data_IF_514033830257
#
_entry.id   IF_514033830257
#
_cell.length_a   1.000
_cell.length_b   1.000
_cell.length_c   1.000
_cell.angle_alpha   90.00
_cell.angle_beta   90.00
_cell.angle_gamma   90.00
#
_symmetry.space_group_name_H-M   'P 1'
#
loop_
_entity.id
_entity.type
_entity.pdbx_description
1 polymer ?
#
# COMPACT_ATOMS: atom_id res chain seq x y z
N UNK A 1 7.49 -16.05 -1.69
CA UNK A 1 8.24 -15.80 -0.34
C UNK A 1 6.92 -14.99 0.82
N UNK A 2 7.22 -14.91 2.06
CA UNK A 2 6.18 -13.88 2.80
C UNK A 2 7.13 -12.76 3.37
N UNK A 3 6.08 -11.84 3.10
CA UNK A 3 6.56 -10.10 3.37
C UNK A 3 7.65 -9.97 4.49
N UNK A 4 8.55 -9.21 4.45
CA UNK A 4 9.26 -8.55 5.45
C UNK A 4 8.47 -8.10 6.88
N UNK A 5 8.62 -9.03 7.45
CA UNK A 5 7.61 -9.04 8.88
C UNK A 5 7.67 -7.50 9.61
N UNK A 6 8.98 -6.82 9.67
CA UNK A 6 8.87 -5.84 9.91
C UNK A 6 8.42 -4.60 9.15
N UNK A 7 8.61 -4.70 7.76
CA UNK A 7 7.71 -3.87 6.88
C UNK A 7 6.19 -4.27 6.95
N UNK A 8 5.59 -5.28 6.88
CA UNK A 8 4.11 -5.84 7.70
C UNK A 8 3.70 -4.87 8.68
N UNK A 9 4.41 -4.88 9.66
CA UNK A 9 4.21 -4.31 10.90
C UNK A 9 3.86 -3.10 11.32
N UNK A 10 4.53 -2.45 10.21
CA UNK A 10 4.81 -0.59 10.21
C UNK A 10 3.93 -0.59 9.65
N UNK A 11 3.54 -1.07 8.06
CA UNK A 11 2.61 -0.58 6.66
C UNK A 11 1.47 -0.56 7.89
N UNK A 12 1.07 -2.17 8.44
CA UNK A 12 -0.30 -2.12 9.21
C UNK A 12 -1.07 -1.04 10.69
N UNK A 13 0.57 -0.99 11.00
CA UNK A 13 0.54 0.12 11.81
C UNK A 13 0.55 1.76 11.62
N UNK A 14 0.66 2.08 10.39
CA UNK A 14 0.70 3.28 9.59
C UNK A 14 -1.00 3.14 9.00
N UNK A 15 -1.40 2.43 8.46
CA UNK A 15 -2.91 2.28 7.78
C UNK A 15 -3.53 2.61 9.37
N UNK A 16 -3.75 1.91 10.44
CA UNK A 16 -3.97 2.17 11.27
C UNK A 16 -4.08 3.19 12.24
N UNK A 17 -2.75 4.48 12.12
CA UNK A 17 -2.38 5.12 12.61
C UNK A 17 -3.62 6.29 12.67
N UNK A 18 -4.16 6.72 11.82
CA UNK A 18 -4.89 8.25 11.99
C UNK A 18 -4.42 8.95 10.71
N UNK A 19 -2.54 9.01 10.56
CA UNK A 19 -2.07 9.76 10.18
C UNK A 19 -2.58 10.13 8.98
N UNK A 20 -2.38 8.86 8.09
CA UNK A 20 -2.64 9.11 6.66
C UNK A 20 -4.04 9.17 6.73
N UNK A 21 -3.93 10.62 5.71
CA UNK A 21 -5.47 10.35 5.24
C UNK A 21 -5.82 9.26 3.74
N UNK A 22 -6.23 8.47 3.61
CA UNK A 22 -7.29 7.36 2.44
C UNK A 22 -7.69 8.29 1.46
N UNK A 23 -6.56 8.13 0.42
CA UNK A 23 -7.14 8.56 -1.23
C UNK A 23 -7.50 6.89 -1.74
N UNK A 24 -7.81 7.72 -3.04
CA UNK A 24 -7.79 6.44 -4.04
C UNK A 24 -7.38 7.01 -5.60
N UNK A 25 -7.22 6.07 -6.67
CA UNK A 25 -6.68 5.64 -7.83
C UNK A 25 -5.46 6.46 -7.66
N UNK A 26 -5.00 6.91 -6.78
CA UNK A 26 -3.18 7.63 -7.07
C UNK A 26 -2.59 7.08 -5.80
N UNK A 27 -1.27 6.64 -5.88
CA UNK A 27 -0.43 6.27 -4.51
C UNK A 27 -0.82 7.67 -3.51
N UNK A 28 -0.53 8.76 -4.26
CA UNK A 28 -0.59 10.06 -3.41
C UNK A 28 -1.43 11.19 -3.95
N UNK A 29 -1.98 12.04 -3.41
CA UNK A 29 -2.80 13.21 -4.61
C UNK A 29 -2.67 14.12 -3.16
N UNK A 30 -2.25 15.09 -3.28
CA UNK A 30 -1.66 15.94 -2.04
C UNK A 30 -1.89 15.88 -0.46
N UNK A 31 -2.66 15.32 0.38
CA UNK A 31 -2.18 15.20 1.67
C UNK A 31 -2.61 13.51 1.61
N UNK A 32 -3.73 13.13 0.30
CA UNK A 32 -4.10 11.68 0.76
C UNK A 32 -3.58 10.54 0.02
N UNK A 33 -3.42 9.66 0.62
CA UNK A 33 -2.11 8.51 -0.30
C UNK A 33 -2.99 7.11 -0.33
N UNK A 34 -3.10 6.65 -1.22
CA UNK A 34 -3.41 5.15 -1.29
C UNK A 34 -2.31 4.19 -0.29
N UNK A 35 -3.49 2.99 0.10
CA UNK A 35 -2.36 1.92 0.56
C UNK A 35 -1.38 1.70 0.33
N UNK A 36 -1.07 1.27 -0.66
CA UNK A 36 0.56 1.54 -1.49
C UNK A 36 1.11 2.50 -0.76
N UNK A 37 0.53 4.19 -1.80
CA UNK A 37 1.58 4.73 -1.23
C UNK A 37 1.97 5.10 0.24
N UNK A 38 1.03 5.01 0.83
CA UNK A 38 1.59 4.62 2.59
C UNK A 38 2.78 4.21 2.90
N UNK A 39 3.13 2.86 1.93
CA UNK A 39 4.17 1.53 1.89
C UNK A 39 5.07 2.38 1.26
N UNK A 40 5.02 3.29 0.29
CA UNK A 40 6.10 4.11 -0.34
C UNK A 40 6.70 5.36 0.43
N UNK A 41 5.83 5.86 0.66
CA UNK A 41 5.79 6.93 1.89
C UNK A 41 6.95 6.05 3.29
N UNK A 42 6.14 5.40 3.90
CA UNK A 42 7.46 4.63 4.60
C UNK A 42 8.62 4.03 4.00
N UNK A 43 9.03 3.61 3.16
CA UNK A 43 10.26 3.42 2.66
C UNK A 43 10.89 5.11 2.44
N UNK A 44 10.13 6.11 1.44
CA UNK A 44 11.02 7.14 1.71
C UNK A 44 11.67 7.67 3.04
N UNK A 45 10.90 8.08 4.06
CA UNK A 45 10.94 8.11 5.51
C UNK A 45 12.33 7.48 6.41
N UNK A 46 11.93 6.19 5.75
CA UNK A 46 12.56 5.09 6.70
C UNK A 46 14.45 5.50 5.74
N UNK A 47 14.62 5.64 4.44
CA UNK A 47 15.96 6.00 3.58
C UNK A 47 16.29 7.44 3.48
N UNK A 48 15.32 8.11 3.92
CA UNK A 48 15.69 9.77 3.86
C UNK A 48 15.73 10.39 2.58
N UNK A 49 14.96 10.31 1.94
CA UNK A 49 14.76 10.05 0.24
C UNK A 49 13.50 10.57 0.11
N UNK A 50 13.59 11.65 -0.71
CA UNK A 50 11.26 12.52 -1.04
C UNK A 50 11.27 11.54 -1.68
N UNK A 51 9.63 11.69 -1.13
CA UNK A 51 8.38 10.98 -1.96
C UNK A 51 8.39 11.65 -3.53
N UNK A 52 8.96 10.87 -4.62
CA UNK A 52 8.98 11.24 -5.94
C UNK A 52 8.14 10.44 -6.59
N UNK A 53 7.33 10.91 -7.26
CA UNK A 53 6.25 10.08 -8.69
C UNK A 53 6.93 9.52 -9.58
N UNK A 54 8.43 9.95 -10.04
CA UNK A 54 9.50 9.64 -11.21
C UNK A 54 9.90 8.20 -10.45
N UNK A 55 10.50 8.19 -9.05
CA UNK A 55 10.94 7.10 -9.20
C UNK A 55 10.03 6.08 -8.92
N UNK A 56 8.89 6.24 -8.63
CA UNK A 56 7.67 5.18 -7.61
C UNK A 56 6.24 5.78 -8.85
N UNK A 57 6.52 6.13 -10.20
CA UNK A 57 5.65 6.25 -11.30
C UNK A 57 6.60 5.53 -12.86
N UNK A 58 6.42 4.62 -13.01
CA UNK A 58 7.47 3.97 -14.27
C UNK A 58 6.43 3.24 -15.00
N UNK A 59 5.10 3.37 -14.90
CA UNK A 59 4.84 2.86 -16.35
C UNK A 59 3.09 3.02 -16.43
N UNK A 60 2.57 3.37 -15.41
CA UNK A 60 0.70 3.67 -15.15
C UNK A 60 0.40 4.22 -13.85
N UNK A 61 -0.79 5.07 -13.71
CA UNK A 61 -0.99 5.63 -12.73
C UNK A 61 -1.41 5.03 -11.52
N UNK A 62 -1.04 3.34 -11.50
CA UNK A 62 -2.07 2.48 -9.93
C UNK A 62 -1.17 1.50 -9.78
N UNK A 63 0.15 1.60 -9.96
CA UNK A 63 1.47 0.16 -10.03
C UNK A 63 2.31 0.92 -8.88
N UNK A 64 2.79 -0.04 -7.93
CA UNK A 64 4.21 0.38 -7.41
C UNK A 64 5.23 0.21 -7.77
N UNK A 65 6.18 1.09 -8.80
CA UNK A 65 7.30 0.71 -9.69
C UNK A 65 8.43 1.32 -9.25
N UNK A 66 9.04 0.79 -7.78
CA UNK A 66 10.41 0.49 -7.55
C UNK A 66 10.28 -0.93 -7.05
N UNK A 67 11.51 -1.60 -7.61
CA UNK A 67 12.10 -2.50 -7.02
C UNK A 67 13.04 -2.48 -5.65
N UNK A 68 12.86 -1.07 -5.36
CA UNK A 68 13.12 -0.68 -4.06
C UNK A 68 12.82 -0.72 -2.84
N UNK A 69 11.17 -0.38 -3.24
CA UNK A 69 10.43 -0.89 -2.40
C UNK A 69 9.73 -2.21 -2.19
N UNK A 70 9.76 -3.03 -3.19
CA UNK A 70 9.36 -4.46 -3.31
C UNK A 70 10.46 -4.78 -2.89
N UNK A 71 11.99 -5.22 -2.72
CA UNK A 71 13.00 -5.61 -2.43
C UNK A 71 12.95 -5.23 -0.85
N UNK A 72 12.87 -3.64 -0.38
CA UNK A 72 13.12 -3.95 1.12
C UNK A 72 11.70 -4.01 1.69
N UNK A 73 10.63 -4.26 1.32
CA UNK A 73 9.25 -5.19 1.86
C UNK A 73 9.07 -6.69 1.60
N UNK A 74 10.11 -7.26 0.98
CA UNK A 74 9.92 -8.49 0.57
C UNK A 74 8.76 -8.90 -0.13
N UNK A 75 8.37 -8.47 -1.04
CA UNK A 75 6.80 -8.32 -1.92
C UNK A 75 7.03 -8.97 -2.97
N UNK A 76 6.72 -10.18 -3.66
CA UNK A 76 6.50 -10.35 -4.55
C UNK A 76 6.13 -10.06 -6.12
N UNK A 77 5.46 -9.01 -5.47
CA UNK A 77 4.08 -7.88 -6.40
C UNK A 77 3.78 -6.94 -5.97
N UNK A 78 3.96 -5.65 -6.81
CA UNK A 78 3.96 -4.18 -7.20
C UNK A 78 2.45 -4.06 -6.44
N UNK A 79 1.20 -5.05 -6.21
CA UNK A 79 0.50 -5.11 -5.49
C UNK A 79 -0.37 -6.48 -5.31
N UNK A 80 -0.06 -6.75 -4.05
CA UNK A 80 -0.16 -7.82 -3.60
C UNK A 80 -1.49 -8.31 -3.24
N UNK A 81 -2.20 -9.17 -3.53
CA UNK A 81 -3.75 -10.01 -3.59
C UNK A 81 -3.70 -10.52 -2.17
N UNK A 82 -5.07 -9.60 -1.43
CA UNK A 82 -5.54 -10.34 -0.02
C UNK A 82 -6.97 -10.43 -0.28
N UNK A 83 -7.80 -11.12 0.37
CA UNK A 83 -9.22 -11.67 0.71
C UNK A 83 -10.04 -10.52 1.47
N UNK A 84 -11.36 -10.24 1.18
CA UNK A 84 -11.81 -9.52 2.13
C UNK A 84 -13.44 -9.84 2.03
N UNK A 85 -14.05 -9.55 2.60
CA UNK A 85 -15.23 -10.35 2.47
C UNK A 85 -15.69 -11.47 1.52
N UNK A 86 -14.71 -12.27 1.11
CA UNK A 86 -14.37 -13.44 -0.01
C UNK A 86 -14.29 -12.93 -1.48
N UNK A 87 -13.62 -11.66 -1.42
CA UNK A 87 -13.54 -11.28 -2.65
C UNK A 87 -11.78 -11.25 -3.03
N UNK A 88 -10.85 -11.90 -3.11
CA UNK A 88 -9.72 -12.21 -3.43
C UNK A 88 -9.19 -11.22 -4.40
N UNK A 89 -8.78 -9.98 -4.18
CA UNK A 89 -8.20 -8.95 -5.51
C UNK A 89 -6.56 -8.27 -4.56
N UNK A 90 -6.31 -7.24 -5.39
CA UNK A 90 -5.08 -6.55 -5.04
C UNK A 90 -5.72 -6.11 -4.05
N UNK A 91 -4.87 -5.43 -2.99
CA UNK A 91 -4.80 -4.44 -2.24
C UNK A 91 -5.09 -2.70 -2.56
N UNK A 92 -4.65 -2.70 -3.91
CA UNK A 92 -5.30 -1.47 -4.55
C UNK A 92 -6.66 -1.47 -5.09
N UNK A 93 -7.16 -2.24 -5.43
CA UNK A 93 -8.78 -2.59 -5.76
C UNK A 93 -9.69 -2.62 -4.59
N UNK A 94 -9.11 -3.03 -3.58
CA UNK A 94 -9.75 -2.88 -2.07
C UNK A 94 -9.79 -2.06 -1.97
N UNK A 95 -8.76 -0.66 -1.86
CA UNK A 95 -8.76 0.74 -1.60
C UNK A 95 -9.83 1.06 -2.64
N UNK A 96 -9.45 1.11 -4.06
CA UNK A 96 -10.47 2.39 -5.00
C UNK A 96 -11.79 1.51 -5.46
N UNK A 97 -12.46 0.40 -4.77
CA UNK A 97 -13.30 0.15 -4.55
C UNK A 97 -14.46 0.86 -4.46
N UNK A 98 -15.95 1.08 -4.93
CA UNK A 98 -17.14 1.84 -4.33
C UNK A 98 -18.17 1.19 -3.46
N UNK A 99 -18.78 2.21 -2.94
CA UNK A 99 -19.99 1.33 -1.98
C UNK A 99 -19.32 0.18 -1.05
N UNK A 100 -19.88 -1.41 -0.87
CA UNK A 100 -19.84 -1.82 -0.26
C UNK A 100 -18.08 -2.83 -0.32
N UNK A 101 -18.09 -1.96 -1.78
CA UNK A 101 -16.50 -2.53 -2.33
C UNK A 101 -15.54 -1.82 -2.12
N UNK A 102 -15.59 -0.68 -1.58
CA UNK A 102 -14.45 -0.06 -1.26
C UNK A 102 -14.17 -0.01 0.31
N UNK A 103 -12.73 -0.41 0.72
CA UNK A 103 -12.46 -1.13 2.39
C UNK A 103 -11.66 -0.14 2.50
N UNK A 104 -11.56 0.16 4.08
CA UNK A 104 -11.25 1.46 5.21
C UNK A 104 -9.14 0.76 5.35
N UNK A 105 -8.74 1.64 5.13
CA UNK A 105 -7.24 1.17 5.71
C UNK A 105 -6.95 0.63 7.14
N UNK A 106 -8.37 0.43 7.74
CA UNK A 106 -8.50 -0.30 8.71
C UNK A 106 -8.32 -2.04 8.24
N UNK A 107 -9.67 -2.42 7.52
CA UNK A 107 -9.96 -3.43 7.23
C UNK A 107 -8.78 -3.83 6.04
N UNK A 108 -8.11 -3.35 5.04
CA UNK A 108 -7.00 -3.44 4.40
C UNK A 108 -6.14 -3.45 5.71
N UNK A 109 -5.97 -2.96 6.10
CA UNK A 109 -4.21 -3.78 7.82
C UNK A 109 -4.64 -5.25 7.90
N UNK A 110 -6.16 -5.05 8.43
CA UNK A 110 -6.42 -6.46 8.80
C UNK A 110 -6.09 -7.51 7.92
N UNK A 111 -6.49 -7.22 6.87
CA UNK A 111 -6.26 -8.15 5.60
C UNK A 111 -4.59 -8.79 5.56
N UNK A 112 -4.23 -7.62 5.37
CA UNK A 112 -2.51 -7.63 5.42
C UNK A 112 -1.90 -8.39 6.20
N UNK A 113 -2.44 -8.06 7.56
CA UNK A 113 -1.26 -8.32 8.70
C UNK A 113 -1.71 -9.95 8.66
N UNK A 114 -3.40 -10.77 8.19
CA UNK A 114 -3.45 -11.68 8.24
C UNK A 114 -3.01 -12.78 7.36
N UNK A 115 -3.05 -12.14 5.64
CA UNK A 115 -2.46 -12.58 4.87
C UNK A 115 -1.20 -12.99 4.50
N UNK A 116 -0.30 -11.27 4.31
CA UNK A 116 1.23 -11.29 3.70
C UNK A 116 2.28 -12.01 4.37
#
# INVERSE_FOLDING_TARGET
>A
MSMNPKVKATWVAALRSGEYQQGREQLKCDAEFCCLGVLCDLYAKEHGVAFDFGLYGGGGDDELPSSLVLEWAGLDSEDPQVEIDGARQNVSVHNDGAGTRSKTFAQIADAIEGQL
#
